data_IF_840920225503
#
_entry.id   IF_840920225503
#
_cell.length_a   1.000
_cell.length_b   1.000
_cell.length_c   1.000
_cell.angle_alpha   90.00
_cell.angle_beta   90.00
_cell.angle_gamma   90.00
#
_symmetry.space_group_name_H-M   'P 1'
#
loop_
_entity.id
_entity.type
_entity.pdbx_description
1 polymer ?
#
# COMPACT_ATOMS: atom_id res chain seq x y z
N UNK A 1 12.96 -14.63 6.72
CA UNK A 1 12.79 -13.86 5.48
C UNK A 1 14.31 -13.39 4.97
N UNK A 2 14.57 -13.57 3.38
CA UNK A 2 16.08 -12.65 3.51
C UNK A 2 14.86 -11.27 2.79
N UNK A 3 15.95 -10.03 3.67
CA UNK A 3 15.41 -8.86 3.05
C UNK A 3 15.86 -8.26 1.94
N UNK A 4 16.89 -9.05 1.74
CA UNK A 4 18.19 -8.30 0.29
C UNK A 4 17.11 -8.26 -0.80
N UNK A 5 16.64 -6.81 -1.60
CA UNK A 5 16.02 -6.61 -2.90
C UNK A 5 14.42 -6.49 -2.12
N UNK A 6 13.97 -6.60 -1.27
CA UNK A 6 12.54 -6.34 -0.49
C UNK A 6 12.72 -4.67 -0.75
N UNK A 7 11.18 -4.32 -0.95
CA UNK A 7 10.65 -3.20 -0.38
C UNK A 7 10.23 -2.83 0.91
N UNK A 8 10.46 -1.60 1.75
CA UNK A 8 10.15 -1.81 2.91
C UNK A 8 9.36 -0.07 3.38
N UNK A 9 8.55 0.07 3.93
CA UNK A 9 7.94 1.62 4.28
C UNK A 9 7.02 1.21 5.76
N UNK A 10 7.76 1.64 6.51
CA UNK A 10 7.54 2.18 7.63
C UNK A 10 6.00 3.47 7.88
N UNK A 11 5.36 2.94 8.25
CA UNK A 11 4.26 4.52 8.31
C UNK A 11 4.16 5.11 9.60
N UNK A 12 4.74 4.36 10.95
CA UNK A 12 4.82 5.01 12.60
C UNK A 12 4.71 4.26 12.85
N UNK A 13 5.41 4.74 14.30
CA UNK A 13 5.95 3.10 15.44
C UNK A 13 4.41 2.82 16.26
N UNK A 14 4.48 1.61 16.66
CA UNK A 14 3.35 1.29 17.28
C UNK A 14 3.14 1.74 18.94
N UNK A 15 2.40 2.65 19.55
CA UNK A 15 1.72 3.24 20.33
C UNK A 15 1.33 2.37 21.53
N UNK A 16 1.64 2.70 22.78
CA UNK A 16 0.61 2.09 23.45
C UNK A 16 -0.36 2.33 23.46
N UNK A 17 -1.57 1.09 23.90
CA UNK A 17 -3.01 0.60 23.01
C UNK A 17 -3.31 0.67 21.73
N UNK A 18 -2.03 0.65 21.02
CA UNK A 18 -2.20 -0.02 19.74
C UNK A 18 -2.47 -1.48 19.28
N UNK A 19 -3.56 -1.86 19.01
CA UNK A 19 -3.84 -3.47 18.80
C UNK A 19 -3.17 -3.38 17.28
N UNK A 20 -2.33 -4.93 17.08
CA UNK A 20 -1.48 -4.90 15.97
C UNK A 20 -2.39 -6.40 14.86
N UNK A 21 -2.22 -5.89 14.38
CA UNK A 21 -2.92 -6.67 12.80
C UNK A 21 -2.32 -6.95 11.86
N UNK A 22 -2.53 -8.40 11.76
CA UNK A 22 -1.02 -8.51 10.59
C UNK A 22 -1.24 -9.18 9.05
N UNK A 23 -0.46 -9.29 8.27
CA UNK A 23 -0.72 -10.00 7.07
C UNK A 23 0.82 -11.14 6.69
N UNK A 24 0.77 -11.72 6.79
CA UNK A 24 2.05 -12.69 6.73
C UNK A 24 1.67 -13.56 5.68
N UNK A 25 2.60 -13.59 4.38
CA UNK A 25 3.29 -14.75 3.56
C UNK A 25 4.83 -14.07 2.90
N UNK A 26 5.42 -14.80 4.36
CA UNK A 26 6.90 -14.53 4.47
C UNK A 26 7.35 -15.56 3.47
N UNK A 27 6.98 -16.68 3.10
CA UNK A 27 7.14 -17.65 1.47
C UNK A 27 7.41 -16.72 0.46
N UNK A 28 6.39 -15.67 0.25
CA UNK A 28 6.16 -14.68 -0.63
C UNK A 28 7.09 -13.35 -0.54
N UNK A 29 7.61 -13.44 0.59
CA UNK A 29 8.28 -12.12 0.73
C UNK A 29 8.00 -11.30 1.17
N UNK A 30 6.07 -11.07 1.44
CA UNK A 30 5.59 -9.96 2.18
C UNK A 30 5.26 -10.17 3.62
N UNK A 31 5.13 -9.37 4.32
CA UNK A 31 5.36 -9.18 5.49
C UNK A 31 4.16 -7.79 5.46
N UNK A 32 3.10 -7.51 6.54
CA UNK A 32 2.68 -6.22 6.79
C UNK A 32 1.53 -5.99 7.91
N UNK A 33 1.76 -4.94 8.32
CA UNK A 33 1.45 -4.70 9.60
C UNK A 33 0.55 -3.65 10.39
N UNK A 34 -0.40 -3.37 10.50
CA UNK A 34 -1.32 -2.30 10.75
C UNK A 34 -1.30 -2.13 12.26
N UNK A 35 -1.08 -0.46 12.89
CA UNK A 35 -1.10 -0.32 14.63
C UNK A 35 -2.37 0.35 14.64
N UNK A 36 -3.59 -0.15 15.41
CA UNK A 36 -5.00 0.46 15.06
C UNK A 36 -4.94 0.96 16.46
N UNK A 37 -5.74 1.67 17.03
CA UNK A 37 -5.69 2.54 18.52
C UNK A 37 -7.34 2.97 17.98
N UNK A 38 -8.39 2.16 18.77
CA UNK A 38 -9.83 2.48 18.57
C UNK A 38 -10.15 2.02 17.24
N UNK A 39 -10.64 3.34 16.08
CA UNK A 39 -10.98 3.11 14.78
C UNK A 39 -10.19 3.54 13.86
N UNK A 40 -8.87 4.01 14.67
CA UNK A 40 -7.89 4.72 13.55
C UNK A 40 -6.52 4.10 13.95
N UNK A 41 -5.91 3.80 12.09
CA UNK A 41 -4.35 3.93 11.93
C UNK A 41 -3.61 4.95 12.80
N UNK A 42 -2.61 4.37 13.15
CA UNK A 42 -1.76 5.01 14.09
C UNK A 42 -0.56 4.78 13.95
N UNK A 43 0.03 3.53 12.90
CA UNK A 43 1.52 3.14 11.89
C UNK A 43 0.80 2.03 11.46
N UNK A 44 2.60 1.71 11.42
CA UNK A 44 2.48 0.00 10.66
C UNK A 44 3.59 0.03 9.33
N UNK A 45 4.00 -1.04 9.06
CA UNK A 45 4.97 -1.31 8.52
C UNK A 45 4.52 -2.30 7.18
N UNK A 46 4.81 -2.31 5.73
CA UNK A 46 4.64 -3.04 4.67
C UNK A 46 5.98 -3.59 4.54
N UNK A 47 6.58 -4.52 4.19
CA UNK A 47 7.17 -5.50 3.59
C UNK A 47 7.34 -6.07 1.93
N UNK A 48 7.94 -6.38 1.31
CA UNK A 48 7.94 -6.98 -0.23
C UNK A 48 6.82 -5.94 -1.28
N UNK A 49 5.90 -6.28 -0.87
CA UNK A 49 4.91 -5.31 -1.21
C UNK A 49 4.52 -4.11 -0.23
N UNK A 50 4.78 -3.04 -0.96
CA UNK A 50 4.88 -1.57 -0.58
C UNK A 50 3.36 -1.16 -0.64
N UNK A 51 2.41 -1.44 -1.87
CA UNK A 51 1.36 -1.53 -2.73
C UNK A 51 0.40 -0.93 -1.31
N UNK A 52 -0.45 0.65 -1.53
CA UNK A 52 -1.12 1.19 -0.36
C UNK A 52 -0.14 1.87 1.06
N UNK A 53 0.67 1.82 0.49
CA UNK A 53 1.40 3.01 1.24
C UNK A 53 0.66 4.32 1.51
N UNK A 54 0.89 4.88 0.44
CA UNK A 54 0.51 6.50 0.18
C UNK A 54 -1.07 6.31 0.79
N UNK A 55 -1.86 5.08 0.30
CA UNK A 55 -3.18 5.20 1.15
C UNK A 55 -3.65 5.12 2.73
N UNK A 56 -2.82 4.28 3.13
CA UNK A 56 -2.26 4.26 5.02
C UNK A 56 -1.94 5.51 5.43
N UNK A 57 -0.61 5.80 4.28
CA UNK A 57 -0.40 7.37 4.90
C UNK A 57 -1.17 8.29 4.79
N UNK A 58 -2.00 8.49 3.71
CA UNK A 58 -3.13 9.33 3.60
C UNK A 58 -4.40 9.51 5.27
N UNK A 59 -5.05 8.06 5.22
CA UNK A 59 -6.06 7.85 6.14
C UNK A 59 -5.04 8.21 7.74
N UNK A 60 -3.81 7.98 8.24
CA UNK A 60 -3.21 8.51 9.09
C UNK A 60 -2.91 9.90 9.26
N UNK A 61 -2.71 10.96 7.91
CA UNK A 61 -2.65 12.55 8.22
C UNK A 61 -4.40 12.43 8.30
N UNK A 62 -5.16 12.21 7.71
CA UNK A 62 -6.45 12.81 8.23
C UNK A 62 -7.80 12.22 9.00
N UNK A 63 -6.46 11.49 10.16
CA UNK A 63 -7.25 10.52 11.34
C UNK A 63 -8.42 10.28 11.10
N UNK A 64 -8.54 9.54 9.98
CA UNK A 64 -9.49 9.00 9.22
C UNK A 64 -10.64 7.86 10.28
N UNK A 65 -11.50 7.68 10.28
CA UNK A 65 -12.34 6.19 11.23
C UNK A 65 -12.30 5.63 9.88
N UNK A 66 -11.55 3.97 10.33
CA UNK A 66 -11.54 3.35 9.49
C UNK A 66 -12.91 2.44 9.60
N UNK A 67 -13.77 2.40 8.78
CA UNK A 67 -15.20 1.70 9.05
C UNK A 67 -15.15 0.28 8.71
N UNK A 68 -15.44 -0.85 9.41
CA UNK A 68 -15.66 -2.14 8.54
C UNK A 68 -14.01 -2.92 8.79
N UNK A 69 -13.71 -3.88 8.28
CA UNK A 69 -12.49 -4.65 8.28
C UNK A 69 -11.61 -3.90 7.53
N UNK A 70 -10.80 -3.90 8.61
CA UNK A 70 -9.46 -2.97 8.47
C UNK A 70 -8.29 -3.89 7.78
N UNK A 71 -8.91 -5.43 8.09
CA UNK A 71 -7.55 -6.36 7.17
C UNK A 71 -7.70 -5.94 5.78
N UNK A 72 -8.34 -5.37 4.95
CA UNK A 72 -8.86 -4.95 4.10
C UNK A 72 -7.81 -3.94 2.93
N UNK A 73 -7.43 -3.61 4.24
CA UNK A 73 -6.09 -2.89 3.97
C UNK A 73 -4.68 -2.91 3.84
N UNK A 74 -4.55 -4.40 4.82
CA UNK A 74 -3.73 -5.23 4.94
C UNK A 74 -3.30 -5.92 3.62
N UNK A 75 -4.37 -6.54 2.96
CA UNK A 75 -4.47 -7.47 1.57
C UNK A 75 -3.74 -6.71 0.69
N UNK A 76 -2.55 -7.27 -0.28
CA UNK A 76 -2.24 -6.39 -1.48
C UNK A 76 -3.08 -6.24 -2.46
N UNK A 77 -2.65 -4.90 -2.50
CA UNK A 77 -3.86 -4.48 -3.89
C UNK A 77 -3.30 -4.22 -4.80
N UNK A 78 -3.20 -5.38 -6.16
CA UNK A 78 -2.86 -4.94 -7.40
C UNK A 78 -3.55 -4.05 -8.38
N UNK A 79 -4.37 -2.94 -7.87
CA UNK A 79 -5.69 -2.45 -8.80
C UNK A 79 -4.83 -0.58 -7.88
N UNK A 80 -4.38 -0.46 -7.29
CA UNK A 80 -3.77 0.89 -7.05
C UNK A 80 -4.78 2.45 -7.46
N UNK A 81 -4.48 1.89 -8.96
CA UNK A 81 -5.18 3.48 -9.60
C UNK A 81 -6.09 3.43 -10.13
N UNK A 82 -7.14 2.45 -9.64
CA UNK A 82 -8.59 2.38 -10.49
C UNK A 82 -9.62 3.09 -9.48
N UNK A 83 -9.90 2.47 -8.46
CA UNK A 83 -10.73 2.55 -7.79
C UNK A 83 -10.99 4.08 -6.92
N UNK A 84 -10.02 4.45 -6.64
CA UNK A 84 -10.31 5.79 -5.93
C UNK A 84 -10.16 7.22 -6.17
N UNK A 85 -10.04 7.37 -7.76
CA UNK A 85 -10.10 8.56 -8.83
C UNK A 85 -11.60 8.94 -8.63
N UNK A 86 -11.88 10.16 -8.34
CA UNK A 86 -13.75 10.27 -8.82
C UNK A 86 -13.70 10.16 -9.63
N UNK A 87 -14.74 10.30 -10.86
CA UNK A 87 -15.19 10.13 -11.97
C UNK A 87 -15.01 11.00 -12.93
N UNK A 88 -13.84 11.66 -13.04
CA UNK A 88 -13.31 12.92 -13.49
C UNK A 88 -12.95 12.27 -14.89
N UNK A 89 -13.76 12.76 -16.08
CA UNK A 89 -14.05 12.10 -17.30
C UNK A 89 -12.46 12.75 -17.98
N UNK A 90 -11.79 12.69 -17.36
CA UNK A 90 -10.32 12.78 -18.35
C UNK A 90 -9.25 11.89 -18.33
N UNK A 91 -9.82 11.58 -19.42
CA UNK A 91 -8.92 10.31 -20.54
C UNK A 91 -7.54 10.50 -19.88
N UNK A 92 -7.15 9.12 -19.41
CA UNK A 92 -5.59 9.18 -19.31
C UNK A 92 -5.11 9.55 -20.77
N UNK A 93 -4.00 10.25 -20.63
CA UNK A 93 -3.26 10.09 -21.82
C UNK A 93 -1.94 8.99 -21.28
N UNK A 94 -2.09 8.08 -22.19
CA UNK A 94 -0.86 6.65 -21.70
C UNK A 94 -0.08 7.46 -22.71
N UNK A 95 1.42 7.70 -22.36
CA UNK A 95 2.41 7.81 -23.19
C UNK A 95 2.40 5.85 -23.59
N UNK A 96 2.74 5.67 -24.94
CA UNK A 96 3.17 4.88 -25.55
C UNK A 96 4.93 5.31 -25.82
N UNK A 97 5.59 4.34 -25.35
CA UNK A 97 7.19 4.33 -25.48
C UNK A 97 7.37 3.53 -27.80
N UNK A 98 7.87 4.61 -27.96
CA UNK A 98 7.63 4.00 -29.54
C UNK A 98 9.25 3.85 -29.80
N UNK A 99 9.76 2.37 -29.91
CA UNK A 99 10.83 1.44 -30.47
C UNK A 99 10.86 2.54 -31.84
N UNK A 100 11.99 3.14 -32.18
CA UNK A 100 12.65 3.11 -33.36
C UNK A 100 12.61 2.03 -34.00
N UNK A 101 11.38 1.77 -35.43
CA UNK A 101 12.19 0.76 -36.35
C UNK A 101 12.89 1.13 -36.71
N UNK A 102 14.17 0.40 -37.31
CA UNK A 102 15.70 0.06 -38.01
C UNK A 102 16.85 0.36 -36.80
N UNK A 103 17.09 -0.64 -36.53
CA UNK A 103 18.62 -1.42 -36.68
C UNK A 103 18.80 -2.62 -36.91
N UNK A 104 18.15 -2.87 -37.85
CA UNK A 104 18.31 -4.86 -38.90
C UNK A 104 18.92 -3.79 -40.33
N UNK A 105 19.96 -3.66 -40.38
CA UNK A 105 20.47 -3.93 -41.84
C UNK A 105 22.00 -4.37 -41.74
#
# INVERSE_FOLDING_TARGET
MNLQGLSIVILGAPTPDAAIISHDRTAEGIYRELFIRGRKIVGGALVGDISGAGLLHFLMINGSEVDGDVARFLKPQSRVFYQLLPSSKRQRRRARILFPKEMLS
#
